data_IF_785273892534
#
_entry.id   IF_785273892534
#
_cell.length_a   1.000
_cell.length_b   1.000
_cell.length_c   1.000
_cell.angle_alpha   90.00
_cell.angle_beta   90.00
_cell.angle_gamma   90.00
#
_symmetry.space_group_name_H-M   'P 1'
#
loop_
_entity.id
_entity.type
_entity.pdbx_description
1 polymer ?
#
# COMPACT_ATOMS: atom_id res chain seq x y z
N UNK A 1 -13.06 15.33 29.28
CA UNK A 1 -13.81 14.31 29.28
C UNK A 1 -13.88 13.51 28.41
N UNK A 2 -13.84 12.37 28.01
CA UNK A 2 -14.07 11.41 26.74
C UNK A 2 -15.01 10.96 26.93
N UNK A 3 -15.56 11.45 25.51
CA UNK A 3 -16.91 11.50 25.09
C UNK A 3 -17.43 10.01 24.40
N UNK A 4 -18.09 9.50 25.44
CA UNK A 4 -18.61 7.80 25.17
C UNK A 4 -19.46 7.96 24.13
N UNK A 5 -20.09 8.63 23.30
CA UNK A 5 -21.19 8.63 22.52
C UNK A 5 -20.44 7.93 21.00
N UNK A 6 -18.84 8.29 20.95
CA UNK A 6 -18.01 8.00 20.01
C UNK A 6 -18.23 6.32 19.57
N UNK A 7 -17.71 5.58 21.14
CA UNK A 7 -17.91 4.44 21.64
C UNK A 7 -19.36 3.67 21.10
N UNK A 8 -20.29 4.57 21.03
CA UNK A 8 -21.94 3.84 20.47
C UNK A 8 -22.09 3.83 19.60
N UNK A 9 -21.30 4.39 18.51
CA UNK A 9 -21.24 4.82 16.98
C UNK A 9 -21.24 3.38 16.63
N UNK A 10 -22.08 2.51 16.23
CA UNK A 10 -21.80 0.91 16.00
C UNK A 10 -21.40 1.14 14.58
N UNK A 11 -21.75 2.07 13.28
CA UNK A 11 -21.72 2.17 12.36
C UNK A 11 -20.76 2.63 12.10
N UNK A 12 -19.60 3.16 12.78
CA UNK A 12 -18.58 3.65 12.36
C UNK A 12 -17.33 2.69 12.81
N UNK A 13 -17.56 2.17 14.22
CA UNK A 13 -16.85 1.28 14.52
C UNK A 13 -16.85 0.18 13.78
N UNK A 14 -18.08 -0.48 12.96
CA UNK A 14 -18.00 -1.84 11.98
C UNK A 14 -17.26 -1.27 10.36
N UNK A 15 -17.56 -0.31 10.12
CA UNK A 15 -16.41 0.42 9.25
C UNK A 15 -15.39 0.59 9.61
N UNK A 16 -14.57 1.01 10.42
CA UNK A 16 -13.47 0.92 10.81
C UNK A 16 -12.74 -0.16 11.04
N UNK A 17 -13.53 -1.65 11.95
CA UNK A 17 -13.38 -2.89 12.01
C UNK A 17 -13.26 -3.20 10.67
N UNK A 18 -13.88 -3.56 9.74
CA UNK A 18 -14.06 -4.29 8.35
C UNK A 18 -13.16 -3.66 7.36
N UNK A 19 -12.71 -2.44 7.39
CA UNK A 19 -11.72 -2.01 6.57
C UNK A 19 -10.29 -2.73 7.04
N UNK A 20 -9.96 -2.61 8.97
CA UNK A 20 -9.03 -3.02 9.55
C UNK A 20 -8.69 -4.20 9.20
N UNK A 21 -9.67 -4.91 8.98
CA UNK A 21 -9.52 -6.57 9.28
C UNK A 21 -9.23 -7.43 8.10
N UNK A 22 -10.10 -6.37 7.01
CA UNK A 22 -10.24 -6.66 5.49
C UNK A 22 -8.80 -6.30 5.11
N UNK A 23 -8.10 -5.39 5.28
CA UNK A 23 -6.62 -5.18 5.01
C UNK A 23 -5.66 -5.76 5.71
N UNK A 24 -5.99 -6.64 6.66
CA UNK A 24 -5.15 -7.37 7.06
C UNK A 24 -5.51 -8.91 6.73
N UNK A 25 -6.76 -9.24 6.17
CA UNK A 25 -7.19 -10.66 5.63
C UNK A 25 -6.39 -10.49 4.41
N UNK A 26 -6.20 -9.55 3.51
CA UNK A 26 -5.67 -9.37 2.14
C UNK A 26 -4.03 -9.28 2.22
N UNK A 27 -3.44 -8.50 3.42
CA UNK A 27 -1.95 -9.26 3.40
C UNK A 27 -1.94 -10.28 3.61
N UNK A 28 -2.31 -10.89 4.72
CA UNK A 28 -2.20 -12.01 4.57
C UNK A 28 -2.37 -13.08 3.62
N UNK A 29 -3.44 -13.10 2.60
CA UNK A 29 -3.69 -13.99 1.10
C UNK A 29 -2.68 -13.14 0.66
N UNK A 30 -2.20 -12.14 0.41
CA UNK A 30 -0.62 -11.70 -0.58
C UNK A 30 0.48 -12.08 0.18
N UNK A 31 0.28 -12.54 1.26
CA UNK A 31 1.78 -13.13 1.78
C UNK A 31 1.92 -14.35 1.61
N UNK A 32 0.74 -15.34 1.71
CA UNK A 32 0.98 -16.45 1.02
C UNK A 32 0.57 -17.16 -0.33
N UNK A 33 0.46 -15.87 -0.81
CA UNK A 33 0.58 -15.94 -2.55
C UNK A 33 1.59 -15.68 -2.49
N UNK A 34 2.76 -15.11 -1.88
CA UNK A 34 3.95 -14.62 -1.92
C UNK A 34 4.23 -13.44 -2.97
N UNK A 35 2.77 -12.42 -2.80
CA UNK A 35 2.85 -11.24 -3.90
C UNK A 35 3.00 -10.03 -2.80
N UNK A 36 3.18 -10.30 -1.41
CA UNK A 36 2.77 -9.72 -0.58
C UNK A 36 4.29 -9.32 -0.66
N UNK A 37 4.75 -7.62 -1.18
CA UNK A 37 6.08 -7.18 -1.54
C UNK A 37 6.89 -7.50 -2.47
N UNK A 38 6.42 -8.70 -3.45
CA UNK A 38 6.74 -8.95 -4.73
C UNK A 38 7.42 -8.02 -5.43
N UNK A 39 9.21 -8.68 -5.46
CA UNK A 39 9.81 -7.74 -6.35
C UNK A 39 9.66 -8.41 -7.49
N UNK A 40 8.81 -9.37 -7.94
CA UNK A 40 8.65 -9.91 -9.55
C UNK A 40 7.47 -8.86 -9.56
N UNK A 41 7.92 -8.72 -11.22
CA UNK A 41 7.41 -7.87 -11.88
C UNK A 41 6.04 -8.64 -12.34
N UNK A 42 5.19 -8.34 -11.56
CA UNK A 42 3.39 -8.63 -11.83
C UNK A 42 2.90 -6.68 -12.97
N UNK A 43 2.77 -7.77 -13.81
CA UNK A 43 2.61 -6.66 -15.80
C UNK A 43 0.97 -5.46 -14.15
N UNK A 44 1.65 -4.77 -14.70
CA UNK A 44 0.58 -3.55 -14.62
C UNK A 44 -0.57 -3.12 -15.12
N UNK A 45 -0.47 -3.53 -16.11
CA UNK A 45 -1.25 -4.15 -17.54
C UNK A 45 -0.90 -4.96 -18.37
N UNK A 46 -1.47 -5.32 -19.43
CA UNK A 46 -0.85 -6.73 -20.42
C UNK A 46 -0.14 -5.93 -20.82
N UNK A 47 1.49 -6.64 -20.67
CA UNK A 47 2.68 -6.36 -21.30
C UNK A 47 3.69 -5.15 -20.82
N UNK A 48 2.58 -4.53 -19.66
CA UNK A 48 3.80 -3.21 -19.12
C UNK A 48 4.32 -3.72 -17.89
N UNK A 49 5.46 -3.16 -17.40
CA UNK A 49 6.23 -3.88 -16.25
C UNK A 49 6.07 -2.37 -15.26
N UNK A 50 5.95 -2.36 -13.94
CA UNK A 50 5.93 -0.99 -12.95
C UNK A 50 7.25 -0.61 -13.28
N UNK A 51 7.80 1.10 -13.72
CA UNK A 51 8.61 1.51 -13.20
C UNK A 51 8.94 1.47 -12.12
N UNK A 52 10.19 1.17 -11.41
CA UNK A 52 10.49 1.45 -10.16
C UNK A 52 11.56 2.29 -9.77
N UNK A 53 11.38 3.49 -9.30
CA UNK A 53 12.53 4.53 -9.53
C UNK A 53 14.04 3.28 -8.95
N UNK A 54 15.39 3.60 -9.07
CA UNK A 54 16.39 3.63 -8.56
C UNK A 54 16.79 4.60 -7.34
N UNK A 55 16.46 4.41 -6.07
CA UNK A 55 17.32 5.19 -5.19
C UNK A 55 18.53 4.66 -4.35
N UNK A 56 19.63 5.70 -4.98
CA UNK A 56 20.55 5.43 -3.98
C UNK A 56 19.91 5.78 -2.45
N UNK A 57 20.44 4.61 -1.29
CA UNK A 57 20.65 4.42 -0.21
C UNK A 57 21.18 5.59 0.81
N UNK A 58 22.57 5.65 -0.09
CA UNK A 58 23.09 6.68 0.37
C UNK A 58 23.05 8.24 0.47
N UNK A 59 22.51 8.67 -0.83
CA UNK A 59 21.75 10.02 -0.92
C UNK A 59 20.29 9.97 -1.30
N UNK A 60 19.33 9.70 -0.22
CA UNK A 60 17.80 9.52 -0.73
C UNK A 60 16.97 10.98 -1.11
N UNK A 61 17.69 11.92 -0.95
CA UNK A 61 17.40 12.61 -1.42
C UNK A 61 18.23 13.50 -2.56
N UNK A 62 18.55 13.19 -3.56
CA UNK A 62 19.63 13.75 -4.51
C UNK A 62 18.40 13.41 -6.02
N UNK A 63 18.66 14.86 -6.59
CA UNK A 63 17.56 15.41 -7.69
C UNK A 63 17.71 13.81 -8.99
N UNK A 64 16.41 13.60 -9.17
CA UNK A 64 16.21 12.14 -10.03
C UNK A 64 16.06 13.08 -11.28
N UNK A 65 16.62 11.77 -12.31
CA UNK A 65 16.56 12.26 -13.79
C UNK A 65 14.91 12.14 -14.55
N UNK A 66 14.80 13.61 -14.94
CA UNK A 66 13.74 13.93 -15.36
C UNK A 66 12.88 12.39 -16.59
N UNK A 67 11.68 12.48 -16.21
CA UNK A 67 11.18 11.32 -16.66
C UNK A 67 11.11 11.68 -18.60
N UNK A 68 10.72 12.50 -19.01
CA UNK A 68 10.56 13.16 -20.22
C UNK A 68 11.90 13.73 -20.48
N UNK A 69 12.45 13.47 -21.81
CA UNK A 69 13.44 14.25 -22.84
C UNK A 69 12.50 15.37 -23.13
N UNK A 70 13.03 16.72 -23.59
CA UNK A 70 12.24 17.66 -24.24
C UNK A 70 12.00 17.20 -25.88
#
# INVERSE_FOLDING_TARGET
MIDTRHLLNRRNFLSHSVNGLGGVALASILNQEGLLGAEKLRESAAGKMPIRPSIDATNPHAPRLPHTVP
#
